data_IF_160619010124
#
_entry.id   IF_160619010124
#
_cell.length_a   1.000
_cell.length_b   1.000
_cell.length_c   1.000
_cell.angle_alpha   90.00
_cell.angle_beta   90.00
_cell.angle_gamma   90.00
#
_symmetry.space_group_name_H-M   'P 1'
#
loop_
_entity.id
_entity.type
_entity.pdbx_description
1 polymer ?
#
# COMPACT_ATOMS: atom_id res chain seq x y z
N UNK A 1 4.62 -23.36 -2.33
CA UNK A 1 3.51 -22.93 -1.35
C UNK A 1 4.18 -21.96 -0.81
N UNK A 2 3.33 -20.91 -1.13
CA UNK A 2 3.38 -19.30 -0.85
C UNK A 2 3.76 -19.03 0.43
N UNK A 3 4.44 -17.97 1.07
CA UNK A 3 4.61 -18.01 2.45
C UNK A 3 3.65 -16.75 2.93
N UNK A 4 2.97 -17.20 4.16
CA UNK A 4 2.12 -15.70 4.86
C UNK A 4 3.01 -14.83 5.43
N UNK A 5 3.15 -13.67 4.58
CA UNK A 5 4.37 -12.54 4.94
C UNK A 5 2.97 -11.26 5.95
N UNK A 6 3.79 -10.75 6.32
CA UNK A 6 3.37 -9.70 7.44
C UNK A 6 3.94 -8.49 7.74
N UNK A 7 3.15 -7.51 6.94
CA UNK A 7 3.92 -6.09 6.71
C UNK A 7 3.53 -5.18 8.15
N UNK A 8 3.92 -4.91 8.57
CA UNK A 8 3.94 -3.90 9.45
C UNK A 8 4.26 -2.09 9.00
N UNK A 9 3.28 -1.43 9.22
CA UNK A 9 3.14 -0.10 8.68
C UNK A 9 2.49 0.55 10.07
N UNK A 10 3.62 1.49 10.31
CA UNK A 10 3.79 2.01 11.79
C UNK A 10 3.58 3.72 11.05
N UNK A 11 2.89 4.85 11.74
CA UNK A 11 2.79 5.85 11.66
C UNK A 11 3.86 6.46 11.40
N UNK A 12 4.87 6.39 12.57
CA UNK A 12 6.17 7.47 12.36
C UNK A 12 6.66 6.87 10.70
N UNK A 13 7.16 5.79 10.26
CA UNK A 13 7.77 5.79 9.52
C UNK A 13 6.86 6.02 8.17
N UNK A 14 5.31 6.00 7.95
CA UNK A 14 4.61 6.55 7.33
C UNK A 14 4.69 8.54 6.95
N UNK A 15 5.04 9.19 8.32
CA UNK A 15 4.76 10.31 8.13
C UNK A 15 6.54 10.56 7.74
N UNK A 16 7.52 10.17 7.96
CA UNK A 16 8.73 10.23 7.61
C UNK A 16 8.92 9.98 5.55
N UNK A 17 8.07 8.68 5.70
CA UNK A 17 7.53 8.73 3.91
C UNK A 17 7.28 10.42 3.62
N UNK A 18 5.93 10.37 4.02
CA UNK A 18 5.43 11.65 3.55
C UNK A 18 6.32 13.33 3.42
N UNK A 19 7.05 13.13 4.85
CA UNK A 19 7.51 14.47 4.49
C UNK A 19 8.90 14.16 3.31
N UNK A 20 9.29 13.30 3.12
CA UNK A 20 10.16 12.99 1.91
C UNK A 20 9.60 13.77 0.47
N UNK A 21 8.09 12.82 0.11
CA UNK A 21 7.44 12.42 -0.86
C UNK A 21 6.82 13.79 -1.42
N UNK A 22 6.11 14.55 -0.02
CA UNK A 22 5.66 15.58 -0.41
C UNK A 22 6.60 17.06 -0.21
N UNK A 23 7.74 16.80 0.40
CA UNK A 23 8.88 17.96 0.44
C UNK A 23 8.44 18.87 1.41
N UNK A 24 7.95 18.47 2.42
CA UNK A 24 6.83 19.28 3.79
C UNK A 24 8.15 20.46 4.66
N UNK A 25 7.94 21.55 4.47
CA UNK A 25 8.53 22.39 5.53
C UNK A 25 7.54 23.42 6.81
N UNK A 26 8.12 23.47 7.58
CA UNK A 26 7.55 24.07 8.81
C UNK A 26 5.80 23.55 9.07
N UNK A 27 4.82 24.67 9.17
CA UNK A 27 3.29 24.19 9.87
C UNK A 27 2.94 23.26 9.15
N UNK A 28 2.86 22.56 7.41
CA UNK A 28 2.58 21.18 6.99
C UNK A 28 2.71 20.48 7.41
N UNK A 29 3.46 20.34 7.68
CA UNK A 29 4.32 18.49 8.71
C UNK A 29 3.58 17.97 10.26
N UNK A 30 3.40 19.55 10.48
CA UNK A 30 2.54 19.49 12.12
C UNK A 30 0.71 18.82 11.34
N UNK A 31 0.28 19.49 10.30
CA UNK A 31 -1.05 19.02 9.86
C UNK A 31 -1.47 17.59 9.78
N UNK A 32 -0.44 16.78 8.86
CA UNK A 32 -0.47 15.58 8.28
C UNK A 32 0.07 14.70 9.77
N UNK A 33 0.25 14.80 11.02
CA UNK A 33 0.53 14.93 12.08
C UNK A 33 -1.06 13.79 12.73
N UNK A 34 -1.89 14.49 12.94
CA UNK A 34 -3.31 14.46 13.07
C UNK A 34 -4.13 13.32 12.38
N UNK A 35 -3.81 12.80 10.95
CA UNK A 35 -4.75 12.01 10.15
C UNK A 35 -3.91 10.65 10.92
N UNK A 36 -4.98 9.81 10.78
CA UNK A 36 -4.82 8.30 11.56
C UNK A 36 -4.84 7.25 10.25
N UNK A 37 -4.12 5.72 10.53
CA UNK A 37 -4.56 5.33 9.65
C UNK A 37 -5.76 4.33 9.58
N UNK A 38 -6.86 4.74 9.91
CA UNK A 38 -8.36 3.95 9.93
C UNK A 38 -8.68 5.07 8.77
N UNK A 39 -8.59 6.76 8.52
CA UNK A 39 -8.75 7.62 7.94
C UNK A 39 -8.48 7.01 6.72
N UNK A 40 -7.32 7.26 6.49
CA UNK A 40 -6.23 6.95 5.19
C UNK A 40 -7.04 5.81 4.72
N UNK A 41 -6.77 4.87 5.36
CA UNK A 41 -7.46 3.63 4.85
C UNK A 41 -8.95 3.49 4.07
N UNK A 42 -9.67 4.33 4.66
CA UNK A 42 -11.45 4.31 4.24
C UNK A 42 -11.25 5.86 3.31
N UNK A 43 -10.72 6.38 2.88
CA UNK A 43 -10.72 7.23 2.18
C UNK A 43 -9.97 6.74 1.04
N UNK A 44 -9.11 5.52 1.16
CA UNK A 44 -8.64 5.03 -0.09
C UNK A 44 -7.21 5.86 -0.67
N UNK A 45 -6.71 6.27 0.03
CA UNK A 45 -5.25 7.27 0.06
C UNK A 45 -4.64 6.59 -1.05
N UNK A 46 -4.25 7.76 -2.09
CA UNK A 46 -3.19 6.74 -3.16
C UNK A 46 -1.49 6.92 -2.89
N UNK A 47 -1.51 7.88 -1.31
CA UNK A 47 -0.07 8.18 -1.00
C UNK A 47 -0.14 6.39 0.21
N UNK A 48 -1.03 6.35 0.88
CA UNK A 48 -0.84 5.29 1.84
C UNK A 48 -0.56 3.84 1.31
N UNK A 49 -1.29 4.05 -0.11
CA UNK A 49 -1.01 2.46 -1.60
C UNK A 49 0.21 2.93 -1.68
N UNK A 50 0.41 4.17 -2.19
CA UNK A 50 1.99 3.63 -2.85
C UNK A 50 3.07 3.21 -1.44
N UNK A 51 2.97 3.76 -0.23
CA UNK A 51 3.68 3.47 0.72
C UNK A 51 3.53 1.75 0.82
N UNK A 52 2.64 1.27 1.29
CA UNK A 52 2.46 -0.32 1.32
C UNK A 52 3.10 -0.73 0.06
N UNK A 53 2.69 -0.51 -0.83
CA UNK A 53 3.47 -1.20 -2.25
C UNK A 53 5.25 -1.14 -1.90
N UNK A 54 5.45 0.20 -1.76
CA UNK A 54 6.99 0.66 -1.83
C UNK A 54 7.66 -0.40 -0.67
N UNK A 55 7.25 -0.57 0.10
CA UNK A 55 7.63 -1.29 1.75
C UNK A 55 7.58 -2.85 1.64
N UNK A 56 6.27 -3.42 1.13
CA UNK A 56 5.69 -4.64 0.48
C UNK A 56 6.96 -5.24 -0.54
N UNK A 57 7.09 -6.44 -0.52
CA UNK A 57 8.12 -7.43 -1.26
C UNK A 57 6.98 -7.81 -2.55
N UNK A 58 6.24 -7.00 -2.48
CA UNK A 58 4.88 -7.27 -3.49
C UNK A 58 5.12 -7.11 -4.94
N UNK A 59 5.85 -6.05 -5.37
CA UNK A 59 6.52 -5.68 -6.38
C UNK A 59 7.39 -6.42 -7.15
N UNK A 60 8.87 -6.34 -6.27
CA UNK A 60 9.73 -7.53 -6.91
C UNK A 60 9.70 -8.63 -6.79
N UNK A 61 8.12 -9.23 -6.42
CA UNK A 61 8.45 -10.75 -6.32
C UNK A 61 7.13 -10.88 -7.28
N UNK A 62 6.47 -10.01 -7.89
CA UNK A 62 5.24 -10.25 -8.94
C UNK A 62 5.93 -10.80 -10.05
N UNK A 63 5.53 -12.31 -10.94
CA UNK A 63 5.99 -12.36 -12.00
C UNK A 63 5.89 -11.23 -13.54
N UNK A 64 6.99 -11.32 -14.40
CA UNK A 64 6.84 -10.37 -15.22
C UNK A 64 5.69 -9.97 -16.35
N UNK A 65 4.60 -11.10 -16.57
CA UNK A 65 3.33 -11.12 -16.82
C UNK A 65 2.29 -10.16 -16.38
N UNK A 66 2.76 -9.59 -15.56
CA UNK A 66 1.49 -9.19 -14.33
C UNK A 66 2.85 -7.70 -13.83
N UNK A 67 3.67 -7.40 -14.52
CA UNK A 67 4.08 -5.85 -14.28
C UNK A 67 3.81 -4.86 -14.93
N UNK A 68 3.01 -4.67 -14.75
CA UNK A 68 2.38 -3.18 -15.84
C UNK A 68 2.95 -2.29 -14.54
N UNK A 69 2.90 -0.45 -15.85
CA UNK A 69 3.53 0.76 -15.07
C UNK A 69 2.45 0.60 -14.26
N UNK A 70 1.18 0.59 -13.98
CA UNK A 70 0.33 1.31 -13.89
C UNK A 70 -0.47 0.91 -11.92
N UNK A 71 0.15 1.83 -11.35
CA UNK A 71 0.03 1.67 -9.75
C UNK A 71 -1.26 0.64 -8.95
N UNK A 72 -2.46 1.78 -9.91
CA UNK A 72 -4.01 0.85 -9.63
C UNK A 72 -4.29 -0.17 -9.77
N UNK A 73 -3.27 -1.06 -11.19
CA UNK A 73 -3.17 -2.17 -11.36
C UNK A 73 -2.73 -2.72 -10.40
N UNK A 74 -1.22 -2.31 -10.12
CA UNK A 74 -0.21 -3.17 -8.83
C UNK A 74 -1.04 -3.60 -7.86
N UNK A 75 -1.65 -2.38 -7.08
CA UNK A 75 -2.54 -2.27 -6.09
C UNK A 75 -3.83 -3.59 -6.10
N UNK A 76 -4.78 -3.39 -7.40
CA UNK A 76 -5.74 -4.59 -7.30
C UNK A 76 -5.21 -5.65 -7.03
N UNK A 77 -3.77 -6.09 -7.72
CA UNK A 77 -3.04 -7.36 -7.84
C UNK A 77 -2.99 -7.84 -5.80
N UNK A 78 -2.05 -6.99 -5.96
CA UNK A 78 -1.98 -6.84 -4.13
C UNK A 78 -3.15 -6.90 -3.28
N UNK A 79 -4.09 -6.60 -3.58
CA UNK A 79 -5.11 -6.92 -2.70
C UNK A 79 -6.12 -8.21 -3.15
N UNK A 80 -5.70 -8.76 -4.01
CA UNK A 80 -6.15 -9.95 -4.00
C UNK A 80 -5.37 -11.01 -2.91
N UNK A 81 -3.97 -10.69 -2.77
CA UNK A 81 -2.76 -11.69 -2.41
C UNK A 81 -2.97 -10.92 -0.65
N UNK A 82 -4.02 -10.19 -0.20
CA UNK A 82 -4.28 -9.82 1.43
C UNK A 82 -5.13 -10.48 2.02
N UNK A 83 -4.97 -11.46 3.20
CA UNK A 83 -5.48 -11.99 3.96
C UNK A 83 -6.52 -11.74 5.32
N UNK A 84 -5.52 -10.78 5.77
CA UNK A 84 -5.76 -9.88 7.02
C UNK A 84 -5.10 -8.98 6.88
N UNK A 85 -6.03 -7.41 7.23
CA UNK A 85 -6.11 -6.32 7.57
C UNK A 85 -5.97 -5.75 9.17
N UNK A 86 -5.22 -5.68 9.80
CA UNK A 86 -5.57 -4.77 11.33
C UNK A 86 -5.38 -3.46 11.19
N UNK A 87 -6.23 -2.50 11.58
CA UNK A 87 -5.87 -0.88 11.53
C UNK A 87 -6.05 -0.46 12.60
N UNK A 88 -5.35 0.01 13.28
CA UNK A 88 -5.14 0.74 14.60
C UNK A 88 -5.04 2.63 14.46
N UNK A 89 -4.92 3.80 15.07
CA UNK A 89 -4.79 4.74 14.39
C UNK A 89 -2.94 5.38 14.37
N UNK A 90 -2.39 4.26 14.63
CA UNK A 90 -0.78 4.98 14.80
C UNK A 90 -0.09 3.37 14.43
N UNK A 91 -0.79 2.79 14.30
CA UNK A 91 -0.24 1.56 13.29
C UNK A 91 -1.39 0.60 12.63
N UNK A 92 -0.65 -0.10 10.90
CA UNK A 92 -1.44 -1.23 10.62
C UNK A 92 -0.57 -1.87 10.29
N UNK A 93 -1.41 -3.77 10.63
CA UNK A 93 -0.92 -4.68 10.12
C UNK A 93 -1.23 -5.23 8.80
N UNK A 94 -0.93 -5.78 7.79
CA UNK A 94 -1.53 -6.56 6.47
C UNK A 94 -0.64 -7.97 6.28
N UNK A 95 -1.31 -8.94 6.70
CA UNK A 95 -0.81 -10.29 6.32
C UNK A 95 -1.39 -10.61 5.01
N UNK A 96 -0.41 -11.27 4.02
CA UNK A 96 -0.94 -11.33 2.53
C UNK A 96 0.16 -12.60 2.48
N UNK A 97 -0.33 -13.17 0.99
CA UNK A 97 0.38 -14.33 0.63
C UNK A 97 0.27 -14.61 -1.01
N UNK A 98 1.59 -14.44 -1.72
CA UNK A 98 1.46 -14.70 -3.36
C UNK A 98 0.95 -15.84 -3.72
N UNK A 99 -0.10 -15.46 -4.95
CA UNK A 99 -0.42 -15.90 -5.59
C UNK A 99 -0.16 -16.75 -6.70
N UNK A 100 -0.60 -17.77 -6.81
CA UNK A 100 0.53 -18.52 -8.67
C UNK A 100 -0.16 -17.61 -9.20
N UNK A 101 -1.87 -17.60 -9.60
CA UNK A 101 -2.18 -16.72 -10.67
C UNK A 101 -3.11 -15.39 -9.89
N UNK A 102 -2.56 -14.53 -10.52
CA UNK A 102 -3.82 -13.33 -10.53
C UNK A 102 -4.67 -13.18 -11.63
N UNK A 103 -5.96 -12.80 -10.86
CA UNK A 103 -6.81 -12.26 -11.72
C UNK A 103 -6.55 -10.69 -12.52
N UNK A 104 -6.60 -10.31 -13.48
CA UNK A 104 -6.18 -8.82 -14.37
C UNK A 104 -7.60 -8.21 -14.35
N UNK A 105 -7.94 -7.09 -13.78
CA UNK A 105 -8.76 -5.99 -14.23
C UNK A 105 -9.39 -6.27 -15.07
N UNK A 106 -10.77 -6.11 -15.69
CA UNK A 106 -11.59 -6.15 -16.53
C UNK A 106 -10.85 -5.09 -17.77
N UNK A 107 -10.50 -5.04 -19.18
CA UNK A 107 -10.15 -4.24 -19.81
C UNK A 107 -10.68 -3.13 -19.96
N UNK A 108 -11.33 -2.42 -18.99
CA UNK A 108 -12.58 -1.23 -19.83
C UNK A 108 -11.66 0.30 -18.88
N UNK A 109 -10.43 -0.01 -18.00
CA UNK A 109 -10.00 1.21 -16.97
C UNK A 109 -8.92 1.75 -18.32
N UNK A 110 -8.27 1.23 -19.53
CA UNK A 110 -8.49 1.58 -20.68
C UNK A 110 -9.14 2.82 -21.51
N UNK A 111 -9.26 3.86 -21.01
CA UNK A 111 -10.14 5.53 -21.42
C UNK A 111 -9.39 6.39 -21.27
#
# INVERSE_FOLDING_TARGET
>A
MSELKELVVTKDDYLEFLAVRLRLQGSCQHEIENVSFPYLFASGSELLRTYILGISEFTSTLPDRYKLPDRGFIWYLFSQSVKEIQIMPDKMIIKYELQDEYRKPFKQFYL
#
